data_IF_875313002565
#
_entry.id   IF_875313002565
#
_cell.length_a   1.000
_cell.length_b   1.000
_cell.length_c   1.000
_cell.angle_alpha   90.00
_cell.angle_beta   90.00
_cell.angle_gamma   90.00
#
_symmetry.space_group_name_H-M   'P 1'
#
loop_
_entity.id
_entity.type
_entity.pdbx_description
1 polymer ?
#
# COMPACT_ATOMS: atom_id res chain seq x y z
N UNK A 1 -14.14 15.68 -4.13
CA UNK A 1 -13.74 15.46 -5.20
C UNK A 1 -12.32 15.32 -5.87
N UNK A 2 -11.55 16.17 -6.51
CA UNK A 2 -9.96 16.36 -6.64
C UNK A 2 -9.30 16.69 -5.99
N UNK A 3 -9.47 17.16 -4.58
CA UNK A 3 -8.88 17.38 -3.19
C UNK A 3 -8.46 16.00 -2.61
N UNK A 4 -9.73 15.03 -2.69
CA UNK A 4 -9.92 14.13 -1.84
C UNK A 4 -8.76 12.95 -2.40
N UNK A 5 -9.12 12.75 -3.90
CA UNK A 5 -8.37 11.73 -4.74
C UNK A 5 -6.97 12.14 -4.38
N UNK A 6 -5.86 13.89 -4.10
CA UNK A 6 -5.32 14.21 -4.38
C UNK A 6 -4.45 13.18 -2.85
N UNK A 7 -5.13 14.05 -1.60
CA UNK A 7 -4.49 12.83 -0.51
C UNK A 7 -4.56 11.65 -0.24
N UNK A 8 -5.67 10.86 -1.12
CA UNK A 8 -5.70 9.33 -1.52
C UNK A 8 -4.71 8.80 -1.94
N UNK A 9 -4.23 9.42 -3.15
CA UNK A 9 -3.18 8.99 -3.73
C UNK A 9 -2.07 9.12 -2.78
N UNK A 10 -1.70 10.25 -2.11
CA UNK A 10 -0.62 10.38 -1.22
C UNK A 10 -0.36 9.49 -0.38
N UNK A 11 -1.42 8.96 0.16
CA UNK A 11 -1.63 8.20 1.48
C UNK A 11 -1.44 6.44 0.80
N UNK A 12 -1.74 6.28 -0.36
CA UNK A 12 -1.19 4.49 -0.56
C UNK A 12 0.62 4.94 -1.01
N UNK A 13 0.51 6.37 -2.08
CA UNK A 13 1.78 6.08 -2.63
C UNK A 13 2.79 5.79 -1.01
N UNK A 14 2.96 6.41 -0.14
CA UNK A 14 3.33 6.20 1.41
C UNK A 14 3.50 4.83 1.80
N UNK A 15 2.61 4.47 1.82
CA UNK A 15 2.08 3.37 2.22
C UNK A 15 2.70 1.95 1.95
N UNK A 16 2.82 2.24 0.21
CA UNK A 16 3.41 1.19 -0.50
C UNK A 16 5.05 1.23 -0.49
N UNK A 17 5.57 2.61 -0.02
CA UNK A 17 6.78 2.97 0.26
C UNK A 17 7.15 2.27 1.92
N UNK A 18 6.52 2.46 2.95
CA UNK A 18 6.80 2.37 4.29
C UNK A 18 7.24 0.48 4.23
N UNK A 19 5.83 -0.09 3.52
CA UNK A 19 5.72 -1.39 2.72
C UNK A 19 7.03 -2.13 2.72
N UNK A 20 7.75 -1.55 1.57
CA UNK A 20 9.32 -1.92 1.05
C UNK A 20 10.16 -1.45 1.79
N UNK A 21 10.30 -0.08 2.10
CA UNK A 21 11.30 -0.19 3.29
C UNK A 21 11.70 -0.80 4.31
N UNK A 22 10.92 -1.19 4.90
CA UNK A 22 10.41 -2.20 5.85
C UNK A 22 10.86 -3.54 5.67
N UNK A 23 10.36 -4.39 4.47
CA UNK A 23 10.41 -5.38 3.76
C UNK A 23 12.28 -5.24 3.56
N UNK A 24 12.43 -4.69 2.75
CA UNK A 24 13.99 -4.38 2.02
C UNK A 24 15.11 -4.73 2.95
N UNK A 25 15.02 -3.92 4.17
CA UNK A 25 15.80 -3.54 5.87
C UNK A 25 15.69 -4.83 6.83
N UNK A 26 14.18 -5.72 6.14
CA UNK A 26 14.02 -7.46 7.20
C UNK A 26 14.98 -8.12 5.78
N UNK A 27 15.40 -8.25 4.36
CA UNK A 27 15.40 -8.55 3.42
C UNK A 27 14.66 -9.80 2.99
N UNK A 28 13.48 -9.38 3.58
CA UNK A 28 12.16 -9.95 3.23
C UNK A 28 11.19 -9.97 1.95
N UNK A 29 10.50 -10.52 1.37
CA UNK A 29 9.56 -10.62 0.52
C UNK A 29 8.02 -10.46 0.86
N UNK A 30 8.03 -11.11 2.36
CA UNK A 30 6.63 -11.74 2.61
C UNK A 30 6.63 -11.17 4.28
N UNK A 31 5.71 -10.37 5.16
CA UNK A 31 5.20 -10.35 6.67
C UNK A 31 3.92 -9.91 6.71
N UNK A 32 3.85 -11.00 8.19
CA UNK A 32 2.09 -11.04 8.17
C UNK A 32 1.55 -9.48 8.41
N UNK A 33 0.36 -9.62 7.91
CA UNK A 33 -0.73 -8.41 8.18
C UNK A 33 -0.06 -7.93 9.94
N UNK A 34 -0.37 -8.37 10.71
CA UNK A 34 -0.54 -8.10 12.05
C UNK A 34 0.88 -7.27 12.43
N UNK A 35 1.76 -7.57 11.88
CA UNK A 35 3.56 -7.09 12.26
C UNK A 35 3.66 -5.88 11.52
N UNK A 36 3.23 -5.98 9.77
CA UNK A 36 3.18 -4.96 9.30
C UNK A 36 2.30 -3.93 9.64
N UNK A 37 1.18 -4.14 10.40
CA UNK A 37 0.52 -2.90 10.77
C UNK A 37 0.83 -2.00 12.34
N UNK A 38 1.34 -3.18 13.17
CA UNK A 38 2.21 -2.81 13.98
C UNK A 38 3.40 -2.04 13.74
N UNK A 39 4.33 -2.16 12.39
CA UNK A 39 6.11 -1.61 12.14
C UNK A 39 4.85 -0.37 11.83
N UNK A 40 4.12 -0.07 10.90
CA UNK A 40 3.50 1.16 10.07
C UNK A 40 2.97 1.96 11.50
N UNK A 41 2.38 1.64 12.45
CA UNK A 41 1.80 2.26 13.58
C UNK A 41 3.13 2.95 14.52
N UNK A 42 3.84 2.50 14.77
CA UNK A 42 5.20 2.39 15.92
C UNK A 42 6.11 3.54 15.12
N UNK A 43 5.75 3.68 13.24
CA UNK A 43 6.51 4.99 12.37
C UNK A 43 5.77 5.63 12.61
N UNK A 44 4.59 6.09 12.96
CA UNK A 44 3.45 7.58 13.03
C UNK A 44 3.59 7.84 14.07
N UNK A 45 4.21 8.60 14.51
CA UNK A 45 4.66 9.45 16.01
C UNK A 45 3.28 10.55 15.64
N UNK A 46 2.78 10.40 16.99
CA UNK A 46 1.26 10.78 17.04
C UNK A 46 0.04 11.08 16.41
N UNK A 47 0.05 9.98 15.11
CA UNK A 47 -1.16 10.15 14.48
C UNK A 47 -1.53 8.77 14.68
N UNK A 48 -2.49 8.00 15.32
CA UNK A 48 -2.78 6.98 16.01
C UNK A 48 -4.19 6.63 14.74
N UNK A 49 -3.59 4.97 13.85
CA UNK A 49 -4.45 4.63 12.72
C UNK A 49 -5.23 3.80 13.94
N UNK A 50 -6.37 3.46 13.74
CA UNK A 50 -6.40 1.76 14.02
C UNK A 50 -5.92 0.81 13.52
N UNK A 51 -5.85 -0.84 13.70
CA UNK A 51 -5.33 -1.57 13.46
C UNK A 51 -5.91 -1.70 12.24
N UNK A 52 -7.62 -1.79 12.08
CA UNK A 52 -8.31 -2.76 11.14
C UNK A 52 -8.85 -1.52 9.93
N UNK A 53 -8.33 -0.40 10.53
CA UNK A 53 -7.53 0.91 9.57
C UNK A 53 -6.76 1.13 8.32
N UNK A 54 -5.67 0.61 9.14
CA UNK A 54 -4.27 0.30 8.30
C UNK A 54 -4.09 -1.13 7.89
N UNK A 55 -4.66 -1.67 8.01
CA UNK A 55 -5.61 -3.43 7.21
C UNK A 55 -6.76 -3.27 6.06
N UNK A 56 -7.04 -2.30 6.28
CA UNK A 56 -8.02 -1.89 5.41
C UNK A 56 -7.52 -1.61 3.75
N UNK A 57 -6.48 0.10 4.61
CA UNK A 57 -5.81 0.49 3.58
C UNK A 57 -4.48 -0.30 2.62
N UNK A 58 -3.87 -0.98 3.65
CA UNK A 58 -2.95 -2.55 3.00
C UNK A 58 -3.75 -3.38 1.83
N UNK A 59 -5.23 -3.75 2.53
CA UNK A 59 -5.80 -4.68 1.72
C UNK A 59 -6.23 -3.57 0.18
N UNK A 60 -6.74 -2.30 0.34
CA UNK A 60 -6.67 -1.55 -0.99
C UNK A 60 -5.63 -1.54 -1.63
N UNK A 61 -4.64 -1.58 -1.14
CA UNK A 61 -2.99 -0.81 -1.89
C UNK A 61 -3.26 -2.43 -2.61
N UNK A 62 -3.47 -3.61 -1.72
CA UNK A 62 -3.02 -4.81 -2.59
C UNK A 62 -3.76 -5.05 -3.87
N UNK A 63 -5.30 -4.71 -3.70
CA UNK A 63 -6.31 -4.16 -5.00
C UNK A 63 -5.62 -3.13 -6.24
N UNK A 64 -4.92 -2.27 -5.42
CA UNK A 64 -4.39 -1.30 -6.29
C UNK A 64 -3.44 -1.67 -7.55
N UNK A 65 -2.34 -2.38 -6.58
CA UNK A 65 -0.81 -3.16 -7.43
C UNK A 65 -1.32 -4.70 -7.11
N UNK A 66 -1.48 -4.92 -7.79
CA UNK A 66 -1.85 -6.78 -7.40
C UNK A 66 -0.70 -7.39 -8.77
N UNK A 67 0.05 -6.65 -9.22
CA UNK A 67 1.37 -7.28 -9.72
C UNK A 67 2.41 -7.01 -8.70
N UNK A 68 2.24 -6.38 -7.77
CA UNK A 68 3.39 -6.23 -6.68
C UNK A 68 3.32 -6.56 -5.76
N UNK A 69 2.00 -6.73 -5.40
CA UNK A 69 1.70 -7.10 -3.84
C UNK A 69 0.24 -7.82 -3.76
N UNK A 70 0.30 -8.91 -3.01
CA UNK A 70 -0.86 -9.75 -3.29
C UNK A 70 -0.69 -10.35 -1.12
N UNK A 71 -2.31 -10.96 -0.93
CA UNK A 71 -2.45 -10.94 0.41
C UNK A 71 -2.82 -12.68 0.37
N UNK A 72 -2.49 -13.51 1.09
CA UNK A 72 -2.58 -15.18 1.34
C UNK A 72 -2.92 -14.78 2.52
N UNK A 73 -3.98 -16.24 2.60
CA UNK A 73 -4.75 -16.28 3.95
C UNK A 73 -3.83 -17.47 4.46
N UNK A 74 -2.53 -17.75 5.26
CA UNK A 74 -2.09 -18.52 5.84
C UNK A 74 -1.59 -18.65 7.12
N UNK A 75 -2.04 -19.12 8.20
CA UNK A 75 -2.36 -19.15 9.44
C UNK A 75 -2.32 -17.58 9.80
N UNK A 76 -3.15 -16.89 9.06
CA UNK A 76 -3.28 -15.81 9.05
C UNK A 76 -3.07 -14.98 7.92
N UNK A 77 -3.27 -13.36 7.46
CA UNK A 77 -3.08 -12.29 6.32
C UNK A 77 -1.02 -12.72 6.13
N UNK A 78 -0.87 -12.99 4.97
CA UNK A 78 0.27 -12.81 4.89
C UNK A 78 0.71 -11.84 3.46
N UNK A 79 1.39 -10.59 4.12
CA UNK A 79 1.16 -10.02 2.70
C UNK A 79 2.91 -10.86 1.87
N UNK A 80 2.94 -10.23 0.42
CA UNK A 80 3.94 -10.68 -0.29
C UNK A 80 4.06 -9.87 -1.31
N UNK A 81 5.49 -9.65 -1.64
CA UNK A 81 5.80 -8.62 -2.60
C UNK A 81 6.69 -9.09 -3.54
N UNK A 82 7.16 -8.58 -4.78
CA UNK A 82 7.49 -9.08 -5.78
C UNK A 82 8.59 -7.88 -5.55
N UNK A 83 10.29 -8.67 -5.41
CA UNK A 83 11.22 -7.63 -5.54
C UNK A 83 11.69 -7.46 -6.88
N UNK A 84 11.40 -8.15 -8.10
CA UNK A 84 11.52 -7.54 -9.32
C UNK A 84 11.10 -6.12 -9.77
N UNK A 85 10.24 -5.78 -8.88
CA UNK A 85 9.00 -4.64 -9.55
C UNK A 85 9.50 -3.38 -8.09
N UNK A 86 10.11 -2.48 -9.36
CA UNK A 86 10.92 -1.26 -8.38
C UNK A 86 10.01 -0.48 -7.79
N UNK A 87 10.21 0.38 -7.15
CA UNK A 87 9.70 1.67 -6.43
C UNK A 87 8.75 2.61 -7.35
N UNK A 88 9.54 2.82 -8.38
CA UNK A 88 9.00 3.77 -9.30
C UNK A 88 8.10 3.21 -9.89
N UNK A 89 8.18 1.74 -10.59
CA UNK A 89 7.11 1.34 -11.22
C UNK A 89 5.85 0.90 -10.27
N UNK A 90 5.60 1.23 -9.23
CA UNK A 90 4.18 1.22 -8.13
C UNK A 90 4.33 2.07 -8.09
N UNK A 91 5.20 3.44 -8.08
CA UNK A 91 4.67 5.12 -7.56
C UNK A 91 3.79 5.27 -8.72
N UNK A 92 4.21 5.05 -10.44
CA UNK A 92 3.44 5.31 -11.16
C UNK A 92 2.75 3.89 -11.71
N UNK A 93 1.85 3.02 -11.13
CA UNK A 93 0.68 2.56 -10.74
C UNK A 93 0.04 3.13 -10.11
N UNK A 94 0.40 3.51 -8.83
CA UNK A 94 -0.68 4.33 -8.03
C UNK A 94 -1.42 5.38 -8.56
N UNK A 95 -0.08 6.38 -9.63
CA UNK A 95 -0.59 7.59 -9.92
C UNK A 95 -1.57 7.80 -11.13
N UNK A 96 -1.17 6.45 -11.63
CA UNK A 96 -1.70 6.41 -13.08
C UNK A 96 -3.63 5.54 -12.92
N UNK A 97 -3.41 5.23 -11.81
CA UNK A 97 -4.90 4.85 -11.08
C UNK A 97 -6.07 5.77 -10.91
N UNK A 98 -5.24 6.84 -10.13
CA UNK A 98 -5.99 8.02 -9.65
C UNK A 98 -5.89 9.30 -10.68
N UNK A 99 -5.15 8.98 -11.86
CA UNK A 99 -5.49 10.06 -12.81
C UNK A 99 -6.42 9.11 -13.83
N UNK A 100 -6.64 7.76 -14.07
CA UNK A 100 -7.58 7.67 -14.75
C UNK A 100 -8.92 7.76 -14.41
N UNK A 101 -8.88 7.97 -12.90
CA UNK A 101 -10.67 8.48 -12.14
C UNK A 101 -11.13 9.73 -12.82
N UNK A 102 -9.67 10.88 -12.95
CA UNK A 102 -10.29 12.06 -13.12
C UNK A 102 -10.36 12.63 -14.88
N UNK A 103 -10.41 11.75 -15.57
CA UNK A 103 -11.14 12.03 -17.10
C UNK A 103 -12.69 11.45 -16.82
N UNK A 104 -13.32 12.57 -17.28
CA UNK A 104 -14.93 12.41 -17.80
C UNK A 104 -15.16 11.24 -18.89
N UNK A 105 -15.74 10.72 -18.35
CA UNK A 105 -16.47 9.64 -19.55
C UNK A 105 -17.07 10.62 -20.41
N UNK A 106 -16.70 11.22 -21.31
CA UNK A 106 -16.76 11.61 -22.80
C UNK A 106 -17.82 10.84 -23.39
N UNK A 107 -19.46 10.93 -23.11
CA UNK A 107 -20.00 9.95 -24.12
C UNK A 107 -20.40 10.98 -25.05
#
# INVERSE_FOLDING_TARGET
>A
MLEDNSKKQQQMSKLAEQIRLHLSFKNSNAIYMNEMTKVLNDSQRGAFISQDELQNLIEELARLVPRWMTIKEIKGKLIKTDKSISGQQVQQWIQNHFKGEQQPRNQ
#
